data_IF_149078003650
#
_entry.id   IF_149078003650
#
_cell.length_a   1.000
_cell.length_b   1.000
_cell.length_c   1.000
_cell.angle_alpha   90.00
_cell.angle_beta   90.00
_cell.angle_gamma   90.00
#
_symmetry.space_group_name_H-M   'P 1'
#
loop_
_entity.id
_entity.type
_entity.pdbx_description
1 polymer ?
#
# COMPACT_ATOMS: atom_id res chain seq x y z
N UNK A 1 68.80 76.34 35.77
CA UNK A 1 67.11 75.80 36.11
C UNK A 1 66.59 74.90 34.63
N UNK A 2 67.26 73.97 34.66
CA UNK A 2 67.05 73.28 33.76
C UNK A 2 67.08 71.83 33.27
N UNK A 3 67.46 71.14 34.80
CA UNK A 3 67.09 69.91 34.54
C UNK A 3 65.52 69.01 35.07
N UNK A 4 64.68 69.92 35.61
CA UNK A 4 63.64 69.51 36.23
C UNK A 4 62.74 69.11 34.58
N UNK A 5 62.67 70.44 33.71
CA UNK A 5 61.78 69.76 32.88
C UNK A 5 62.06 68.83 31.63
N UNK A 6 63.62 68.26 31.68
CA UNK A 6 63.96 67.27 30.87
C UNK A 6 63.16 65.66 31.60
N UNK A 7 63.36 65.86 32.93
CA UNK A 7 62.63 64.60 33.09
C UNK A 7 61.53 64.48 32.97
N UNK A 8 60.71 65.75 33.23
CA UNK A 8 59.58 65.35 32.92
C UNK A 8 58.87 65.18 31.61
N UNK A 9 59.43 65.99 30.27
CA UNK A 9 59.41 65.71 29.05
C UNK A 9 59.52 64.06 28.62
N UNK A 10 60.72 63.21 29.12
CA UNK A 10 61.46 61.85 28.72
C UNK A 10 59.78 61.00 29.51
N UNK A 11 59.15 61.34 30.42
CA UNK A 11 57.53 60.68 31.05
C UNK A 11 56.69 60.81 30.22
N UNK A 12 56.82 61.72 30.14
CA UNK A 12 55.37 62.69 28.51
C UNK A 12 55.59 61.59 27.65
N UNK A 13 56.86 61.25 26.77
CA UNK A 13 56.89 61.20 25.63
C UNK A 13 56.78 59.05 25.91
N UNK A 14 56.70 58.91 26.98
CA UNK A 14 56.73 57.33 27.10
C UNK A 14 55.89 56.64 27.32
N UNK A 15 54.78 58.08 28.26
CA UNK A 15 53.61 57.58 28.80
C UNK A 15 52.44 57.73 27.27
N UNK A 16 53.06 58.60 26.24
CA UNK A 16 51.99 58.77 25.06
C UNK A 16 52.61 57.65 23.81
N UNK A 17 53.55 57.10 23.83
CA UNK A 17 54.28 56.04 23.12
C UNK A 17 53.25 54.74 23.63
N UNK A 18 53.04 54.72 24.98
CA UNK A 18 52.42 53.39 26.05
C UNK A 18 51.24 53.55 25.48
N UNK A 19 50.43 54.71 25.35
CA UNK A 19 49.04 55.01 24.71
C UNK A 19 48.27 54.86 23.74
N UNK A 20 49.19 55.42 22.63
CA UNK A 20 49.76 55.18 20.89
C UNK A 20 49.81 53.82 21.27
N UNK A 21 50.43 53.17 21.47
CA UNK A 21 50.69 51.64 21.51
C UNK A 21 49.80 50.58 22.00
N UNK A 22 48.79 50.87 23.01
CA UNK A 22 47.61 50.73 23.58
C UNK A 22 46.29 50.60 22.21
N UNK A 23 45.95 51.76 21.99
CA UNK A 23 45.22 52.75 21.01
C UNK A 23 45.29 52.06 20.10
N UNK A 24 46.72 51.66 19.35
CA UNK A 24 47.03 50.85 18.60
C UNK A 24 46.73 48.93 18.75
N UNK A 25 46.66 48.66 19.93
CA UNK A 25 46.22 47.55 20.22
C UNK A 25 44.96 47.18 20.07
N UNK A 26 44.20 48.12 20.86
CA UNK A 26 42.67 48.30 21.00
C UNK A 26 41.85 48.60 19.66
N UNK A 27 42.61 49.43 18.63
CA UNK A 27 42.23 49.82 17.58
C UNK A 27 41.89 48.72 16.62
N UNK A 28 42.41 47.73 16.62
CA UNK A 28 42.85 46.80 15.49
C UNK A 28 41.87 45.48 16.30
N UNK A 29 40.94 45.54 17.40
CA UNK A 29 40.31 44.43 17.80
C UNK A 29 38.83 45.04 17.72
N UNK A 30 38.62 46.59 17.32
CA UNK A 30 36.92 46.62 16.73
C UNK A 30 36.07 46.14 15.56
N UNK A 31 36.76 44.86 15.36
CA UNK A 31 36.40 44.06 13.65
C UNK A 31 36.04 42.71 14.36
N UNK A 32 35.58 42.19 15.44
CA UNK A 32 34.84 41.17 15.05
C UNK A 32 33.49 41.04 14.52
N UNK A 33 33.62 40.65 13.25
CA UNK A 33 32.62 40.35 12.67
C UNK A 33 31.44 39.07 13.42
N UNK A 34 30.67 39.24 13.45
CA UNK A 34 29.92 37.96 14.53
C UNK A 34 29.48 36.98 13.69
N UNK A 35 29.80 36.63 12.43
CA UNK A 35 29.47 35.96 11.07
C UNK A 35 31.28 35.22 10.95
N UNK A 36 30.89 33.89 11.48
CA UNK A 36 31.94 33.04 11.22
C UNK A 36 32.09 31.95 10.61
N UNK A 37 33.10 32.14 9.65
CA UNK A 37 33.48 30.58 8.51
C UNK A 37 33.87 30.06 9.21
N UNK A 38 34.07 28.40 9.22
CA UNK A 38 34.84 27.50 9.97
C UNK A 38 35.49 27.04 8.79
N UNK A 39 36.74 26.28 8.50
CA UNK A 39 37.32 25.60 7.70
C UNK A 39 37.70 26.67 6.29
N UNK A 40 37.62 27.71 6.31
CA UNK A 40 38.93 29.00 5.80
C UNK A 40 38.61 30.12 5.80
N UNK A 41 39.35 31.44 4.93
CA UNK A 41 39.28 32.62 5.70
C UNK A 41 38.30 33.04 4.61
N UNK A 42 37.44 32.75 4.02
CA UNK A 42 36.32 33.00 3.35
C UNK A 42 35.01 34.05 3.75
N UNK A 43 34.57 34.98 3.30
CA UNK A 43 33.47 36.07 3.61
C UNK A 43 32.22 34.97 3.60
N UNK A 44 31.11 34.41 5.10
CA UNK A 44 30.25 33.71 4.71
C UNK A 44 29.21 34.62 4.57
N UNK A 45 28.39 34.20 3.60
CA UNK A 45 27.59 34.43 2.54
C UNK A 45 26.17 34.91 3.57
N UNK A 46 25.84 35.91 3.01
CA UNK A 46 24.62 37.20 3.78
C UNK A 46 23.48 35.71 4.54
N UNK A 47 23.17 36.47 5.89
CA UNK A 47 22.62 35.23 6.43
C UNK A 47 22.81 34.17 6.93
N UNK A 48 23.96 33.45 7.14
CA UNK A 48 24.45 32.33 7.44
C UNK A 48 25.19 32.64 9.05
N UNK A 49 24.09 32.45 9.99
CA UNK A 49 25.30 32.89 11.02
C UNK A 49 26.24 32.01 11.29
N UNK A 50 26.93 31.15 10.95
CA UNK A 50 27.49 29.59 11.20
C UNK A 50 27.31 28.95 9.66
N UNK A 51 28.54 28.99 9.02
CA UNK A 51 28.92 28.64 7.13
C UNK A 51 30.31 27.96 8.02
N UNK A 52 29.96 26.92 7.36
CA UNK A 52 31.15 25.50 6.61
C UNK A 52 32.01 25.34 5.79
N UNK A 53 32.36 25.70 5.28
CA UNK A 53 33.19 25.93 3.80
C UNK A 53 34.75 26.36 4.11
N UNK A 54 35.47 25.27 2.78
CA UNK A 54 36.65 25.19 2.69
C UNK A 54 37.47 25.96 1.69
N UNK A 55 36.15 26.29 -0.02
CA UNK A 55 36.85 26.78 -0.50
C UNK A 55 35.56 27.59 -0.98
N UNK A 56 35.79 28.60 -2.27
CA UNK A 56 34.49 28.94 -3.41
C UNK A 56 34.24 27.98 -4.49
N UNK A 57 32.86 28.04 -4.70
CA UNK A 57 32.27 27.29 -5.94
C UNK A 57 33.96 27.83 -7.10
N UNK A 58 34.32 26.91 -7.75
CA UNK A 58 34.88 26.58 -8.73
C UNK A 58 34.82 25.81 -9.77
N UNK A 59 33.84 25.01 -9.41
CA UNK A 59 33.68 23.77 -10.29
C UNK A 59 32.04 23.89 -10.47
N UNK A 60 31.84 22.85 -11.54
CA UNK A 60 30.40 22.67 -11.81
C UNK A 60 29.37 22.12 -10.75
N UNK A 61 29.71 21.40 -9.93
CA UNK A 61 29.68 20.22 -9.07
C UNK A 61 28.58 21.37 -7.30
N UNK A 62 29.07 22.40 -7.55
CA UNK A 62 28.96 23.47 -7.03
C UNK A 62 29.38 23.15 -4.96
N UNK A 63 30.56 22.13 -5.22
CA UNK A 63 31.12 21.67 -3.84
C UNK A 63 32.00 23.13 -2.61
N UNK A 64 32.22 22.94 -2.12
CA UNK A 64 32.50 24.23 -1.05
C UNK A 64 33.52 23.29 0.21
N UNK A 65 33.34 22.48 -0.03
CA UNK A 65 34.06 21.25 1.16
C UNK A 65 34.30 19.81 0.80
N UNK A 66 35.17 19.34 1.15
CA UNK A 66 35.26 17.61 1.12
C UNK A 66 35.36 17.20 2.59
N UNK A 67 34.69 18.08 3.21
CA UNK A 67 34.64 17.46 4.92
C UNK A 67 33.45 17.71 5.31
N UNK A 68 32.46 17.15 6.53
CA UNK A 68 31.43 17.04 6.99
C UNK A 68 31.26 17.73 8.34
N UNK A 69 30.08 17.60 8.74
CA UNK A 69 30.06 18.42 10.48
C UNK A 69 29.72 16.66 11.09
N UNK A 70 30.39 16.80 11.95
CA UNK A 70 29.56 15.39 13.14
C UNK A 70 29.24 16.01 14.18
N UNK A 71 28.27 15.43 14.38
CA UNK A 71 27.09 15.83 15.22
C UNK A 71 26.82 14.96 16.93
N UNK A 72 26.73 15.57 17.69
CA UNK A 72 26.70 14.73 18.86
C UNK A 72 26.34 13.64 18.88
N UNK A 73 26.87 12.37 19.08
CA UNK A 73 26.47 10.84 19.59
C UNK A 73 25.18 10.87 20.59
N UNK A 74 24.14 10.36 20.63
CA UNK A 74 23.40 10.53 21.80
C UNK A 74 22.46 9.29 21.63
N UNK A 75 21.96 8.57 22.91
CA UNK A 75 21.47 7.56 23.16
C UNK A 75 19.71 8.13 22.99
N UNK A 76 19.12 8.34 22.67
CA UNK A 76 17.51 8.75 22.55
C UNK A 76 16.59 7.65 22.69
N UNK A 77 16.11 7.75 24.01
CA UNK A 77 15.00 7.08 25.00
C UNK A 77 13.43 7.27 24.62
N UNK A 78 13.61 8.19 24.35
CA UNK A 78 12.19 8.95 24.11
C UNK A 78 11.77 9.61 23.25
N UNK A 79 10.63 9.77 22.20
CA UNK A 79 10.53 10.39 21.06
C UNK A 79 9.07 11.45 21.39
N UNK A 80 8.75 11.95 22.88
CA UNK A 80 8.68 12.83 22.86
C UNK A 80 9.20 14.14 24.03
N UNK A 81 10.22 13.29 24.31
CA UNK A 81 10.95 14.01 25.78
C UNK A 81 12.69 14.36 25.16
N UNK A 82 13.04 15.43 25.56
CA UNK A 82 14.38 15.66 25.21
C UNK A 82 15.43 14.70 26.42
N UNK A 83 15.22 13.37 26.21
CA UNK A 83 16.08 12.65 26.48
C UNK A 83 16.93 12.40 25.42
N UNK A 84 18.56 11.89 26.03
CA UNK A 84 19.38 12.56 27.56
C UNK A 84 19.86 13.16 27.93
N UNK A 85 19.15 14.47 27.40
CA UNK A 85 20.12 15.72 27.30
C UNK A 85 19.10 16.21 28.72
N UNK A 86 18.13 15.81 29.48
CA UNK A 86 17.51 15.76 30.55
C UNK A 86 17.08 14.23 31.35
N UNK A 87 16.18 14.16 32.26
CA UNK A 87 16.08 13.17 32.98
C UNK A 87 14.29 13.55 33.84
N UNK A 88 13.76 12.67 33.71
CA UNK A 88 12.15 12.64 33.73
C UNK A 88 12.74 13.01 35.52
N UNK A 89 11.51 14.26 36.14
CA UNK A 89 10.84 14.48 37.15
C UNK A 89 10.50 13.68 37.90
N UNK A 90 9.77 12.71 37.01
CA UNK A 90 8.58 11.56 37.87
C UNK A 90 7.18 12.29 37.43
N UNK A 91 7.02 13.71 37.35
CA UNK A 91 5.42 14.15 37.38
C UNK A 91 5.51 15.29 36.06
N UNK A 92 5.96 14.79 35.25
CA UNK A 92 5.98 15.37 33.43
C UNK A 92 6.90 15.90 33.06
N UNK A 93 7.96 16.95 33.83
CA UNK A 93 8.75 17.74 33.32
C UNK A 93 10.30 17.33 33.63
N UNK A 94 11.23 17.71 33.46
CA UNK A 94 12.63 17.86 33.05
C UNK A 94 13.11 18.15 34.03
N UNK A 95 14.55 17.24 34.17
CA UNK A 95 15.20 18.08 35.41
C UNK A 95 16.66 17.31 35.00
N UNK A 96 17.64 18.09 35.75
CA UNK A 96 19.36 17.49 35.67
C UNK A 96 19.68 17.50 37.12
N UNK A 97 20.32 16.11 37.67
CA UNK A 97 20.40 16.03 38.81
C UNK A 97 18.97 16.82 40.14
N UNK A 98 19.53 17.51 41.22
CA UNK A 98 18.50 17.82 41.80
C UNK A 98 17.47 18.72 41.54
N UNK A 99 18.17 19.52 40.37
CA UNK A 99 16.89 20.86 39.64
C UNK A 99 16.04 20.67 38.99
N UNK A 100 14.96 20.80 39.08
CA UNK A 100 13.81 21.34 38.19
C UNK A 100 13.51 21.76 36.61
N UNK A 101 13.02 21.54 36.04
CA UNK A 101 12.62 22.26 34.49
C UNK A 101 11.82 21.96 34.27
N UNK A 102 10.68 22.88 33.85
CA UNK A 102 9.77 22.77 33.30
C UNK A 102 9.62 22.80 31.58
N UNK A 103 8.98 21.49 31.02
CA UNK A 103 9.05 20.94 30.26
C UNK A 103 9.05 21.78 29.02
N UNK A 104 7.16 22.97 28.75
CA UNK A 104 7.12 23.56 27.59
C UNK A 104 8.26 24.76 27.22
N UNK A 105 8.49 24.91 28.32
CA UNK A 105 10.04 25.95 28.25
C UNK A 105 11.41 25.57 27.89
N UNK A 106 11.80 24.24 28.31
CA UNK A 106 12.25 23.91 27.54
C UNK A 106 12.63 23.11 26.30
N UNK A 107 11.36 22.35 26.29
CA UNK A 107 11.13 21.99 24.56
C UNK A 107 11.05 22.87 23.06
N UNK A 108 11.00 24.14 23.82
CA UNK A 108 10.62 25.46 22.82
C UNK A 108 12.00 25.90 22.64
N UNK A 109 12.82 25.73 23.95
CA UNK A 109 14.46 26.80 23.87
C UNK A 109 14.84 25.71 22.75
N UNK A 110 14.79 24.12 22.76
CA UNK A 110 15.56 23.35 22.11
C UNK A 110 15.11 23.07 20.58
N UNK A 111 14.18 23.72 20.19
CA UNK A 111 14.02 23.46 18.80
C UNK A 111 14.67 24.00 17.95
N UNK A 112 15.40 22.94 17.02
CA UNK A 112 15.86 22.55 15.85
C UNK A 112 17.23 21.81 16.76
N UNK A 113 16.99 21.52 17.50
CA UNK A 113 18.59 21.30 18.30
C UNK A 113 18.72 19.92 17.90
N UNK A 114 19.84 19.40 16.92
CA UNK A 114 19.88 18.58 16.15
C UNK A 114 21.30 17.55 16.74
N UNK A 115 20.87 16.05 16.78
CA UNK A 115 21.78 15.19 17.54
C UNK A 115 21.98 13.57 16.37
N UNK A 116 22.60 13.34 16.61
CA UNK A 116 22.59 11.32 15.67
C UNK A 116 22.48 10.88 17.11
N UNK A 117 21.33 9.73 16.94
CA UNK A 117 21.15 8.62 18.04
C UNK A 117 21.96 7.61 17.65
N UNK A 118 22.06 6.73 18.35
CA UNK A 118 22.66 5.84 17.81
C UNK A 118 22.36 4.11 18.80
N UNK A 119 20.93 4.49 18.66
CA UNK A 119 20.06 3.85 20.16
C UNK A 119 19.08 2.89 19.11
N UNK A 120 19.39 1.90 18.36
CA UNK A 120 19.27 0.90 18.37
C UNK A 120 17.50 -0.20 18.65
N UNK A 121 17.51 -0.14 19.40
CA UNK A 121 16.35 -1.63 20.23
C UNK A 121 14.97 -0.46 20.63
N UNK A 122 14.58 0.63 19.90
CA UNK A 122 13.66 1.32 20.56
C UNK A 122 13.03 1.55 19.25
N UNK A 123 11.81 2.53 18.98
CA UNK A 123 11.18 2.51 18.25
C UNK A 123 11.52 4.20 17.54
N UNK A 124 13.08 3.97 17.95
CA UNK A 124 13.79 5.47 17.00
C UNK A 124 14.70 4.36 16.62
N UNK A 125 15.37 4.87 15.33
CA UNK A 125 16.24 4.14 14.69
C UNK A 125 17.43 4.95 14.61
N UNK A 126 18.93 4.50 14.40
CA UNK A 126 20.01 5.30 14.50
C UNK A 126 20.08 6.33 13.11
N UNK A 127 20.57 7.07 13.69
CA UNK A 127 19.73 8.55 12.43
C UNK A 127 20.03 9.94 12.77
N UNK A 128 20.38 10.52 12.21
CA UNK A 128 19.98 12.29 12.24
C UNK A 128 18.66 12.62 13.15
N UNK A 129 18.79 13.56 14.18
CA UNK A 129 17.44 13.55 14.53
C UNK A 129 17.38 15.06 14.84
N UNK A 130 15.99 16.25 14.72
CA UNK A 130 16.00 17.36 14.89
C UNK A 130 14.78 16.87 15.94
N UNK A 131 14.74 18.24 17.03
CA UNK A 131 13.86 18.36 17.44
C UNK A 131 12.64 19.41 17.15
N UNK A 132 11.83 19.29 17.02
CA UNK A 132 10.69 20.49 16.40
C UNK A 132 10.17 20.63 17.39
N UNK A 133 10.54 20.60 18.85
CA UNK A 133 9.52 21.39 19.91
C UNK A 133 8.47 20.83 20.13
N UNK A 134 8.04 19.59 19.68
CA UNK A 134 6.91 18.46 20.16
C UNK A 134 7.79 17.04 20.38
N UNK A 135 7.97 16.73 19.10
CA UNK A 135 8.91 15.00 19.37
C UNK A 135 10.48 15.52 18.52
N UNK A 136 10.86 14.35 18.54
CA UNK A 136 12.08 14.07 17.70
C UNK A 136 11.89 13.65 16.62
N UNK A 137 12.04 14.09 15.52
CA UNK A 137 11.96 13.94 13.77
C UNK A 137 13.31 13.49 13.07
N UNK A 138 13.16 12.54 12.74
CA UNK A 138 14.31 11.53 11.71
C UNK A 138 14.66 12.40 10.19
N UNK A 139 15.87 12.88 10.15
CA UNK A 139 16.14 13.19 9.09
C UNK A 139 16.43 12.08 8.20
N UNK A 140 15.25 11.98 7.47
CA UNK A 140 15.25 10.48 6.49
C UNK A 140 16.50 10.00 5.88
N UNK A 141 16.58 9.23 6.52
CA UNK A 141 18.42 7.98 6.66
C UNK A 141 18.12 7.23 5.76
N UNK A 142 17.25 7.41 4.21
CA UNK A 142 17.45 6.61 3.19
C UNK A 142 18.82 6.79 2.55
N UNK A 143 19.18 5.37 2.13
CA UNK A 143 20.42 5.11 1.43
C UNK A 143 19.66 5.84 0.21
N UNK A 144 20.34 6.72 -0.68
CA UNK A 144 20.13 7.18 -1.76
C UNK A 144 20.89 5.63 -2.93
N UNK A 145 20.05 4.95 -3.10
CA UNK A 145 19.82 4.02 -4.11
C UNK A 145 18.67 4.18 -4.85
N UNK A 146 19.16 3.95 -5.97
CA UNK A 146 18.46 4.11 -7.29
C UNK A 146 17.63 3.29 -7.59
N UNK A 147 15.93 3.60 -7.27
CA UNK A 147 14.99 3.10 -7.23
C UNK A 147 15.01 1.89 -8.38
N UNK A 148 14.68 0.56 -8.05
CA UNK A 148 14.82 -0.67 -9.00
C UNK A 148 13.47 -1.91 -8.84
N UNK A 149 12.27 -2.20 -9.05
CA UNK A 149 12.18 -3.28 -9.32
C UNK A 149 12.15 -4.52 -10.54
N UNK A 150 12.25 -5.71 -10.14
CA UNK A 150 11.93 -6.39 -11.17
C UNK A 150 10.95 -6.85 -12.13
N UNK A 151 9.87 -6.60 -11.74
CA UNK A 151 8.31 -6.57 -12.64
C UNK A 151 7.65 -5.42 -11.94
N UNK A 152 6.99 -5.44 -13.06
CA UNK A 152 5.50 -4.40 -12.64
C UNK A 152 4.17 -5.41 -13.18
N UNK A 153 3.29 -5.38 -12.77
CA UNK A 153 2.51 -6.35 -12.70
C UNK A 153 1.08 -5.69 -13.11
N UNK A 154 1.08 -5.82 -14.66
CA UNK A 154 0.43 -4.75 -15.69
C UNK A 154 -0.85 -5.82 -15.45
N UNK A 155 -1.32 -6.68 -15.41
CA UNK A 155 -2.29 -7.46 -14.80
C UNK A 155 -3.54 -7.38 -13.81
N UNK A 156 -2.47 -6.38 -13.00
CA UNK A 156 -3.25 -6.26 -11.65
C UNK A 156 -3.32 -4.73 -10.77
N UNK A 157 -3.36 -4.30 -12.26
CA UNK A 157 -3.88 -2.83 -12.06
C UNK A 157 -5.06 -2.69 -11.26
N UNK A 158 -5.30 -1.52 -10.46
CA UNK A 158 -6.39 -1.09 -9.74
C UNK A 158 -6.71 0.00 -9.70
N UNK A 159 -8.01 0.85 -10.01
CA UNK A 159 -8.26 1.79 -10.88
C UNK A 159 -9.53 2.53 -9.55
N UNK A 160 -9.58 3.18 -8.66
CA UNK A 160 -11.05 3.65 -7.76
C UNK A 160 -11.21 5.84 -7.90
N UNK A 161 -12.16 5.64 -7.89
CA UNK A 161 -13.13 4.94 -8.94
C UNK A 161 -12.75 4.71 -10.32
N UNK A 162 -13.17 4.13 -11.31
CA UNK A 162 -12.89 3.29 -12.15
C UNK A 162 -14.13 3.62 -13.42
N UNK A 163 -14.88 4.35 -12.75
CA UNK A 163 -15.79 4.85 -13.48
C UNK A 163 -15.89 6.49 -13.57
N UNK A 164 -16.55 7.15 -14.43
CA UNK A 164 -16.40 8.85 -14.59
C UNK A 164 -17.42 9.24 -15.35
N UNK A 165 -18.57 10.37 -14.62
CA UNK A 165 -18.91 11.46 -15.66
C UNK A 165 -18.76 12.29 -16.93
N UNK A 166 -19.15 12.39 -17.84
CA UNK A 166 -18.92 14.04 -18.70
C UNK A 166 -19.16 14.96 -18.27
N UNK A 167 -18.22 16.06 -18.08
CA UNK A 167 -18.26 17.26 -17.85
C UNK A 167 -18.02 17.78 -15.62
N UNK A 168 -18.16 15.98 -15.67
CA UNK A 168 -17.68 16.32 -14.11
C UNK A 168 -16.62 16.01 -13.50
N UNK A 169 -15.66 17.00 -12.60
CA UNK A 169 -14.76 17.04 -11.92
C UNK A 169 -14.25 15.23 -11.35
N UNK A 170 -13.25 14.83 -11.92
CA UNK A 170 -12.53 13.38 -11.76
C UNK A 170 -11.52 13.29 -10.79
N UNK A 171 -11.54 12.57 -9.75
CA UNK A 171 -10.29 12.63 -8.87
C UNK A 171 -9.98 10.51 -8.63
N UNK A 172 -9.24 10.48 -8.75
CA UNK A 172 -9.50 8.79 -8.26
C UNK A 172 -7.45 8.37 -8.54
N UNK A 173 -7.38 6.68 -7.54
CA UNK A 173 -5.94 6.39 -7.56
C UNK A 173 -5.74 5.44 -8.34
N UNK A 174 -4.88 5.82 -9.40
CA UNK A 174 -4.55 4.12 -9.85
C UNK A 174 -3.27 3.32 -9.19
N UNK A 175 -3.51 2.03 -9.17
CA UNK A 175 -2.41 1.38 -8.18
C UNK A 175 -1.83 0.03 -9.05
N UNK A 176 -0.93 0.14 -9.01
CA UNK A 176 0.14 -0.99 -9.76
C UNK A 176 0.94 -2.08 -9.31
N UNK A 177 0.87 -2.98 -8.72
CA UNK A 177 1.72 -3.73 -7.89
C UNK A 177 2.86 -4.06 -8.56
N UNK A 178 3.60 -4.03 -7.88
CA UNK A 178 5.21 -4.49 -8.29
C UNK A 178 6.06 -5.51 -7.52
N UNK A 179 7.13 -6.00 -7.86
CA UNK A 179 8.11 -7.47 -7.36
C UNK A 179 9.28 -6.84 -7.16
N UNK A 180 10.12 -7.62 -6.60
CA UNK A 180 11.89 -7.04 -6.44
C UNK A 180 12.00 -5.84 -6.04
N UNK A 181 11.10 -4.70 -5.72
CA UNK A 181 11.53 -3.57 -4.90
C UNK A 181 12.92 -3.95 -4.02
N UNK A 182 13.49 -2.19 -4.37
CA UNK A 182 15.15 -2.40 -3.61
C UNK A 182 14.95 -1.56 -2.33
N UNK A 183 14.10 -1.04 -1.89
CA UNK A 183 14.13 0.30 -0.87
C UNK A 183 14.26 1.80 -1.16
N UNK A 184 14.60 1.74 -2.82
CA UNK A 184 14.80 3.32 -3.02
C UNK A 184 13.31 4.00 -3.43
N UNK A 185 13.76 5.39 -3.05
CA UNK A 185 12.93 6.22 -3.33
C UNK A 185 13.44 6.69 -4.90
N UNK A 186 11.51 7.25 -5.01
CA UNK A 186 11.64 7.87 -6.31
C UNK A 186 10.16 8.85 -6.74
N UNK A 187 10.51 10.01 -7.07
CA UNK A 187 10.18 11.33 -7.10
C UNK A 187 8.59 11.15 -8.14
N UNK A 188 7.79 12.11 -7.63
CA UNK A 188 6.47 12.11 -8.02
C UNK A 188 6.83 12.67 -9.60
N UNK A 189 6.00 12.76 -10.78
CA UNK A 189 5.93 13.40 -11.89
C UNK A 189 5.20 14.72 -11.89
N UNK A 190 5.41 15.59 -12.71
CA UNK A 190 4.28 16.79 -13.26
C UNK A 190 2.90 15.75 -13.78
N UNK A 191 1.50 16.72 -13.81
CA UNK A 191 0.72 15.84 -14.50
C UNK A 191 0.52 15.57 -15.93
N UNK A 192 0.14 14.49 -16.82
CA UNK A 192 0.71 14.74 -18.30
C UNK A 192 -0.65 14.26 -18.64
N UNK A 193 -1.53 14.64 -19.77
CA UNK A 193 -2.66 14.16 -20.41
C UNK A 193 -2.63 12.66 -21.07
N UNK A 194 -4.10 11.91 -20.53
CA UNK A 194 -3.63 10.54 -20.76
C UNK A 194 -5.00 10.43 -21.47
N UNK A 195 -5.46 11.69 -22.10
CA UNK A 195 -7.11 11.52 -23.46
C UNK A 195 -8.03 12.21 -22.58
N UNK A 196 -9.22 12.34 -23.08
CA UNK A 196 -10.88 12.67 -21.97
C UNK A 196 -10.64 13.31 -21.42
N UNK A 197 -9.55 14.81 -21.45
CA UNK A 197 -9.80 15.46 -20.38
C UNK A 197 -9.51 15.13 -19.03
N UNK A 198 -8.23 13.58 -18.62
CA UNK A 198 -7.87 12.99 -17.91
C UNK A 198 -6.21 14.00 -18.18
N UNK A 199 -5.73 13.77 -16.37
CA UNK A 199 -4.22 13.56 -16.19
C UNK A 199 -3.97 13.06 -15.41
N UNK A 200 -2.62 12.33 -15.60
CA UNK A 200 -1.90 11.05 -14.70
C UNK A 200 -0.82 11.80 -13.84
N UNK A 201 0.10 11.62 -12.62
CA UNK A 201 0.91 11.94 -12.26
C UNK A 201 1.10 11.15 -11.15
N UNK A 202 2.35 10.84 -11.25
CA UNK A 202 3.08 9.46 -10.71
C UNK A 202 3.52 10.05 -8.72
N UNK A 203 2.30 9.76 -7.89
CA UNK A 203 2.86 10.10 -6.32
C UNK A 203 4.36 9.79 -6.22
N UNK A 204 4.79 10.33 -5.43
CA UNK A 204 6.56 10.03 -4.98
C UNK A 204 5.98 9.23 -3.97
N UNK A 205 7.08 8.00 -3.70
CA UNK A 205 7.18 7.12 -2.43
C UNK A 205 8.91 6.47 -2.21
N UNK A 206 8.47 5.81 -1.72
CA UNK A 206 9.83 4.68 -1.30
C UNK A 206 9.32 3.10 -1.93
N UNK A 207 10.00 1.96 -2.31
CA UNK A 207 9.81 1.32 -2.88
C UNK A 207 9.84 0.32 -1.62
N UNK A 208 8.98 -0.96 -1.63
CA UNK A 208 9.33 -1.46 -0.39
C UNK A 208 10.44 -2.46 -0.90
N UNK A 209 11.10 -3.41 -0.27
CA UNK A 209 12.10 -4.37 -0.02
C UNK A 209 11.18 -5.27 -0.48
N UNK A 210 11.50 -5.98 -1.91
CA UNK A 210 10.73 -7.35 -2.27
C UNK A 210 9.12 -6.98 -2.62
N UNK A 211 8.05 -7.21 -2.07
CA UNK A 211 6.46 -6.91 -3.23
C UNK A 211 6.11 -5.74 -2.61
N UNK A 212 5.25 -4.18 -4.08
CA UNK A 212 4.69 -3.51 -3.31
C UNK A 212 4.02 -2.72 -3.96
N UNK A 213 3.64 -1.65 -4.17
CA UNK A 213 2.32 -1.08 -4.64
C UNK A 213 3.43 0.57 -5.04
N UNK A 214 3.15 0.55 -6.83
CA UNK A 214 3.13 2.54 -6.94
C UNK A 214 1.98 2.67 -7.03
N UNK A 215 1.65 4.06 -6.74
CA UNK A 215 0.18 4.74 -7.01
C UNK A 215 0.68 5.93 -7.95
N UNK A 216 -0.44 6.27 -8.54
CA UNK A 216 -0.93 7.40 -9.52
C UNK A 216 -2.05 7.79 -8.79
N UNK A 217 -1.99 9.14 -9.71
CA UNK A 217 -3.20 10.20 -8.88
C UNK A 217 -3.74 10.54 -10.52
N UNK A 218 -4.85 10.47 -10.74
CA UNK A 218 -5.65 10.73 -12.04
C UNK A 218 -6.76 11.72 -11.35
N UNK A 219 -6.86 13.00 -12.43
CA UNK A 219 -7.90 14.07 -12.13
C UNK A 219 -8.06 14.85 -13.78
N UNK A 220 -9.03 15.29 -13.41
CA UNK A 220 -9.90 16.06 -14.57
C UNK A 220 -10.84 16.56 -14.60
N UNK A 221 -11.50 16.66 -15.88
CA UNK A 221 -13.25 16.65 -16.49
C UNK A 221 -13.01 16.03 -17.37
N UNK A 222 -13.66 14.64 -17.30
CA UNK A 222 -13.96 13.49 -18.67
C UNK A 222 -14.93 14.01 -19.45
N UNK A 223 -14.73 14.37 -21.05
CA UNK A 223 -15.18 14.69 -22.22
C UNK A 223 -16.07 13.82 -22.21
N UNK A 224 -16.27 12.46 -22.08
CA UNK A 224 -17.38 11.45 -22.06
C UNK A 224 -17.62 10.79 -20.79
N UNK A 225 -18.51 10.06 -20.80
CA UNK A 225 -19.06 9.38 -19.71
C UNK A 225 -18.52 7.95 -19.82
N UNK A 226 -18.45 6.88 -19.13
CA UNK A 226 -18.54 5.50 -18.94
C UNK A 226 -19.51 4.94 -19.40
N UNK A 227 -18.94 3.81 -20.00
CA UNK A 227 -18.45 3.00 -20.40
C UNK A 227 -17.74 3.06 -21.23
N UNK A 228 -17.25 4.35 -22.12
CA UNK A 228 -16.71 4.76 -22.85
C UNK A 228 -15.42 4.94 -22.46
N UNK A 229 -14.20 3.94 -22.71
CA UNK A 229 -12.93 3.36 -22.02
C UNK A 229 -11.94 4.64 -22.53
N UNK A 230 -11.24 5.01 -21.85
CA UNK A 230 -9.80 6.31 -21.67
C UNK A 230 -8.44 5.02 -21.74
N UNK A 231 -8.09 4.97 -22.95
CA UNK A 231 -6.55 3.88 -22.50
C UNK A 231 -5.57 4.84 -23.05
N UNK A 232 -4.75 4.74 -21.94
CA UNK A 232 -3.14 4.96 -21.81
C UNK A 232 -2.09 4.18 -21.77
N UNK A 233 -0.94 4.37 -21.95
CA UNK A 233 0.03 3.39 -21.69
C UNK A 233 0.89 3.82 -20.07
N UNK A 234 1.74 3.28 -19.13
CA UNK A 234 2.35 3.55 -17.73
C UNK A 234 3.53 3.33 -18.11
N UNK A 235 4.56 3.88 -17.44
CA UNK A 235 6.31 3.72 -17.50
C UNK A 235 6.87 3.63 -16.34
N UNK A 236 7.38 3.14 -15.65
CA UNK A 236 7.56 3.33 -14.01
C UNK A 236 8.94 2.17 -13.84
N UNK A 237 9.55 3.45 -13.96
CA UNK A 237 11.67 2.33 -13.93
C UNK A 237 11.92 1.51 -15.15
N UNK A 238 11.63 1.72 -16.12
CA UNK A 238 11.76 1.11 -17.22
C UNK A 238 10.85 -0.07 -17.59
N UNK A 239 10.05 -0.07 -17.12
CA UNK A 239 9.25 -1.32 -17.08
C UNK A 239 7.67 -0.82 -17.38
N UNK A 240 6.68 -0.81 -18.61
CA UNK A 240 6.31 -0.86 -19.53
C UNK A 240 4.60 -1.12 -19.39
N UNK A 241 3.77 -0.97 -18.88
CA UNK A 241 1.79 -1.19 -19.20
C UNK A 241 1.66 -0.39 -20.06
N UNK A 242 1.02 -1.50 -20.89
CA UNK A 242 0.59 -0.86 -22.33
C UNK A 242 -0.61 -0.89 -22.45
N UNK A 243 -1.94 -0.28 -22.82
CA UNK A 243 -3.22 -0.49 -22.87
C UNK A 243 -4.01 -0.01 -21.63
N UNK A 244 -3.60 0.55 -20.21
CA UNK A 244 -4.06 0.87 -19.03
C UNK A 244 -5.44 1.12 -19.59
N UNK A 245 -6.43 0.96 -18.98
CA UNK A 245 -8.35 1.20 -19.54
C UNK A 245 -8.77 1.98 -17.89
N UNK A 246 -9.14 2.70 -18.57
CA UNK A 246 -9.96 3.70 -17.33
C UNK A 246 -11.49 3.70 -18.43
N UNK A 247 -12.57 3.67 -17.10
CA UNK A 247 -13.66 3.71 -17.57
C UNK A 247 -14.56 2.79 -18.07
N UNK A 248 -14.43 1.25 -17.89
CA UNK A 248 -14.81 0.63 -18.67
C UNK A 248 -15.81 -0.23 -17.24
N UNK A 249 -15.34 0.09 -15.86
CA UNK A 249 -16.44 0.07 -14.75
C UNK A 249 -15.32 -0.46 -13.51
N UNK A 250 -15.77 0.07 -12.34
CA UNK A 250 -15.11 -1.19 -10.80
C UNK A 250 -15.88 -2.15 -11.34
N UNK A 251 -15.54 -3.53 -10.30
CA UNK A 251 -16.30 -4.43 -10.41
C UNK A 251 -17.95 -4.99 -10.92
N UNK A 252 -17.68 -4.93 -12.05
CA UNK A 252 -19.14 -4.29 -12.59
C UNK A 252 -20.43 -4.81 -12.02
N UNK A 253 -20.33 -6.49 -11.74
CA UNK A 253 -21.82 -6.07 -9.94
C UNK A 253 -21.44 -7.63 -9.98
N UNK A 254 -21.38 -7.53 -8.11
CA UNK A 254 -21.29 -9.16 -8.02
C UNK A 254 -22.80 -9.67 -8.16
N UNK A 255 -23.23 -10.55 -8.97
CA UNK A 255 -24.68 -10.95 -9.23
C UNK A 255 -24.49 -11.69 -8.47
N UNK A 256 -25.79 -12.24 -7.78
CA UNK A 256 -26.92 -13.08 -7.21
C UNK A 256 -27.65 -14.26 -8.32
N UNK A 257 -27.44 -15.56 -8.31
CA UNK A 257 -28.63 -16.13 -8.59
C UNK A 257 -28.91 -17.63 -7.59
N UNK A 258 -30.29 -17.55 -7.35
CA UNK A 258 -30.79 -19.00 -6.60
C UNK A 258 -30.94 -19.95 -7.89
N UNK A 259 -30.93 -20.90 -6.76
CA UNK A 259 -31.86 -22.20 -7.69
C UNK A 259 -33.11 -21.67 -7.56
N UNK A 260 -33.51 -22.17 -8.77
CA UNK A 260 -35.05 -22.09 -9.18
C UNK A 260 -36.38 -23.01 -8.88
N UNK A 261 -35.59 -23.84 -8.43
CA UNK A 261 -36.14 -24.83 -7.74
C UNK A 261 -35.77 -26.41 -7.52
N UNK A 262 -36.10 -27.39 -6.65
CA UNK A 262 -35.19 -28.44 -6.31
C UNK A 262 -34.62 -29.37 -6.96
N UNK A 263 -33.72 -29.77 -7.23
CA UNK A 263 -32.82 -30.59 -7.89
C UNK A 263 -32.38 -31.93 -7.23
N UNK A 264 -33.28 -33.33 -7.61
CA UNK A 264 -32.68 -34.66 -7.10
C UNK A 264 -31.14 -35.10 -8.03
N UNK A 265 -30.08 -34.70 -7.58
CA UNK A 265 -28.75 -35.28 -8.33
C UNK A 265 -28.64 -36.86 -7.73
N UNK A 266 -28.40 -37.49 -9.44
CA UNK A 266 -29.25 -39.30 -9.65
C UNK A 266 -28.84 -39.45 -10.56
N UNK A 267 -27.98 -38.94 -11.60
CA UNK A 267 -26.79 -38.95 -12.54
C UNK A 267 -25.73 -39.53 -12.38
N UNK A 268 -25.78 -40.71 -12.97
CA UNK A 268 -24.48 -41.44 -12.04
C UNK A 268 -23.38 -40.55 -13.55
N UNK A 269 -22.45 -40.99 -12.52
CA UNK A 269 -20.94 -40.23 -13.31
C UNK A 269 -20.99 -41.94 -14.02
N UNK A 270 -20.38 -41.40 -14.89
CA UNK A 270 -19.31 -43.38 -15.76
C UNK A 270 -18.52 -42.22 -16.24
N UNK A 271 -17.06 -43.40 -16.25
CA UNK A 271 -16.07 -42.73 -16.74
C UNK A 271 -15.90 -41.72 -17.90
N UNK A 272 -15.10 -40.47 -17.73
CA UNK A 272 -15.36 -39.70 -18.82
C UNK A 272 -17.05 -39.22 -19.30
N UNK A 273 -17.84 -38.89 -18.63
CA UNK A 273 -19.02 -38.96 -19.07
C UNK A 273 -19.99 -37.70 -18.56
N UNK A 274 -19.43 -36.64 -17.93
CA UNK A 274 -19.45 -34.86 -17.51
C UNK A 274 -21.44 -35.19 -18.07
N UNK A 275 -21.39 -35.26 -19.72
CA UNK A 275 -22.43 -35.19 -20.33
C UNK A 275 -24.30 -35.46 -19.65
N UNK A 276 -23.73 -36.48 -19.02
CA UNK A 276 -25.12 -37.47 -18.47
C UNK A 276 -25.56 -36.47 -16.61
N UNK A 277 -24.62 -35.31 -16.89
CA UNK A 277 -24.81 -34.57 -15.02
C UNK A 277 -26.23 -33.65 -14.71
N UNK A 278 -26.85 -33.84 -13.73
CA UNK A 278 -27.93 -33.38 -13.43
C UNK A 278 -27.69 -31.56 -13.81
N UNK A 279 -28.11 -30.96 -14.64
CA UNK A 279 -28.19 -29.52 -14.87
C UNK A 279 -28.57 -28.81 -13.51
N UNK A 280 -27.99 -27.83 -12.77
CA UNK A 280 -28.80 -26.81 -11.91
C UNK A 280 -29.50 -26.12 -12.68
N UNK A 281 -30.49 -25.69 -12.47
CA UNK A 281 -31.30 -24.49 -12.68
C UNK A 281 -30.99 -23.05 -11.82
N UNK A 282 -30.81 -22.43 -12.40
CA UNK A 282 -30.90 -20.99 -11.53
C UNK A 282 -31.60 -20.19 -11.90
N UNK A 283 -32.14 -19.22 -11.40
CA UNK A 283 -33.18 -18.21 -11.73
C UNK A 283 -32.34 -17.24 -12.92
N UNK A 284 -33.36 -17.23 -13.58
CA UNK A 284 -33.15 -16.13 -14.94
C UNK A 284 -32.17 -17.20 -16.06
N UNK A 285 -32.08 -18.35 -16.02
CA UNK A 285 -31.53 -19.16 -16.70
C UNK A 285 -29.77 -19.13 -16.37
N UNK A 286 -28.82 -20.09 -17.31
CA UNK A 286 -27.61 -20.23 -17.09
C UNK A 286 -27.63 -18.77 -17.25
N UNK A 287 -26.25 -18.41 -16.88
CA UNK A 287 -25.34 -17.18 -16.85
C UNK A 287 -24.98 -16.93 -18.29
N UNK A 288 -24.80 -15.61 -18.58
CA UNK A 288 -24.58 -15.09 -19.72
C UNK A 288 -23.77 -14.26 -19.76
N UNK A 289 -22.39 -14.61 -20.27
CA UNK A 289 -21.36 -13.91 -20.19
C UNK A 289 -21.49 -12.08 -21.07
N UNK A 290 -21.77 -11.20 -20.25
CA UNK A 290 -21.70 -10.11 -21.31
C UNK A 290 -20.88 -9.21 -21.60
N UNK A 291 -19.38 -10.00 -20.82
CA UNK A 291 -18.17 -8.97 -20.72
C UNK A 291 -17.13 -10.24 -21.16
N UNK A 292 -15.82 -10.35 -22.34
CA UNK A 292 -14.86 -11.43 -22.28
C UNK A 292 -14.10 -10.90 -20.18
N UNK A 293 -13.66 -11.89 -20.02
CA UNK A 293 -12.52 -11.72 -18.47
C UNK A 293 -12.53 -13.00 -17.76
N UNK A 294 -11.85 -13.01 -16.73
CA UNK A 294 -12.03 -14.37 -15.94
C UNK A 294 -12.95 -14.11 -15.01
N UNK A 295 -13.97 -15.24 -14.53
CA UNK A 295 -14.73 -14.96 -13.62
C UNK A 295 -14.76 -16.56 -12.71
N UNK A 296 -15.15 -15.82 -11.28
CA UNK A 296 -15.03 -16.68 -10.52
C UNK A 296 -16.87 -17.15 -10.01
N UNK A 297 -17.39 -18.32 -9.60
CA UNK A 297 -18.53 -18.64 -9.02
C UNK A 297 -18.50 -19.31 -7.68
N UNK A 298 -18.89 -18.65 -7.17
CA UNK A 298 -18.75 -19.03 -5.51
C UNK A 298 -20.30 -20.26 -5.13
N UNK A 299 -20.49 -21.11 -5.25
CA UNK A 299 -21.50 -21.49 -4.91
C UNK A 299 -22.24 -22.32 -3.65
N UNK A 300 -23.30 -21.90 -3.12
CA UNK A 300 -23.51 -22.10 -1.60
C UNK A 300 -24.60 -23.45 -2.04
N UNK A 301 -24.37 -24.45 -1.52
CA UNK A 301 -25.14 -25.79 -2.03
C UNK A 301 -25.34 -25.95 -0.73
N UNK A 302 -27.07 -26.40 -0.62
CA UNK A 302 -27.62 -26.91 0.05
C UNK A 302 -28.89 -27.96 0.05
N UNK A 303 -29.10 -28.91 0.80
CA UNK A 303 -30.01 -30.29 0.43
C UNK A 303 -29.66 -31.47 1.53
N UNK A 304 -30.48 -32.38 1.62
CA UNK A 304 -30.95 -33.56 1.96
C UNK A 304 -30.24 -34.56 0.89
N UNK A 305 -29.06 -35.12 1.68
CA UNK A 305 -28.46 -36.45 1.04
C UNK A 305 -29.29 -37.34 2.21
N UNK A 306 -30.10 -38.27 0.85
CA UNK A 306 -30.86 -39.61 1.61
C UNK A 306 -30.13 -40.58 2.28
N UNK A 307 -30.68 -41.11 2.96
CA UNK A 307 -29.82 -42.62 3.73
C UNK A 307 -29.67 -43.97 2.08
N UNK A 308 -29.11 -44.87 1.94
CA UNK A 308 -29.15 -45.27 1.16
C UNK A 308 -29.44 -47.00 1.65
N UNK A 309 -29.14 -47.36 0.27
CA UNK A 309 -29.89 -49.24 0.63
C UNK A 309 -29.00 -49.75 1.86
N UNK A 310 -29.01 -50.88 2.52
CA UNK A 310 -28.97 -51.39 3.83
C UNK A 310 -27.57 -52.28 3.54
N UNK A 311 -26.65 -51.96 2.18
CA UNK A 311 -25.76 -52.77 1.78
C UNK A 311 -24.44 -52.00 1.05
N UNK A 312 -23.95 -51.43 2.22
CA UNK A 312 -22.61 -50.37 1.85
C UNK A 312 -22.75 -49.18 3.27
N UNK A 313 -21.78 -49.72 3.93
CA UNK A 313 -20.98 -48.64 4.39
C UNK A 313 -19.80 -48.48 3.88
N UNK A 314 -19.83 -47.62 3.54
CA UNK A 314 -19.12 -46.30 2.69
C UNK A 314 -18.43 -45.42 3.70
N UNK A 315 -17.54 -44.63 4.07
CA UNK A 315 -17.45 -43.64 4.69
C UNK A 315 -17.31 -42.34 4.01
N UNK A 316 -17.92 -42.53 2.95
CA UNK A 316 -17.24 -40.88 1.69
C UNK A 316 -18.48 -41.20 0.65
N UNK A 317 -18.88 -40.03 0.57
CA UNK A 317 -20.13 -40.13 -0.44
C UNK A 317 -19.67 -38.58 -1.60
N UNK A 318 -18.69 -38.86 -2.06
CA UNK A 318 -18.33 -37.95 -3.30
C UNK A 318 -19.69 -37.34 -4.30
N UNK A 319 -19.61 -35.89 -4.47
CA UNK A 319 -20.23 -35.42 -5.41
C UNK A 319 -18.99 -34.93 -6.42
N UNK A 320 -19.60 -34.72 -7.68
CA UNK A 320 -18.64 -33.72 -8.86
C UNK A 320 -19.24 -32.53 -9.26
N UNK A 321 -19.38 -31.46 -9.15
CA UNK A 321 -19.68 -30.30 -9.99
C UNK A 321 -18.63 -29.53 -10.81
N UNK A 322 -19.39 -29.44 -11.91
CA UNK A 322 -18.59 -28.96 -13.39
C UNK A 322 -19.20 -27.71 -13.41
N UNK A 323 -17.97 -26.92 -13.90
CA UNK A 323 -18.32 -25.18 -14.64
C UNK A 323 -18.27 -25.71 -16.29
N UNK A 324 -19.06 -25.39 -17.36
CA UNK A 324 -18.92 -25.71 -18.53
C UNK A 324 -19.65 -24.74 -19.43
N UNK A 325 -19.28 -24.70 -20.39
CA UNK A 325 -19.36 -23.48 -21.54
C UNK A 325 -20.56 -23.75 -22.82
N UNK A 326 -21.55 -23.72 -22.65
CA UNK A 326 -22.59 -23.66 -23.42
C UNK A 326 -23.02 -25.07 -23.77
N UNK A 327 -24.87 -24.97 -23.84
CA UNK A 327 -25.35 -25.75 -23.05
C UNK A 327 -25.62 -27.06 -24.01
N UNK A 328 -24.26 -27.62 -24.88
CA UNK A 328 -24.50 -28.85 -25.43
C UNK A 328 -23.53 -29.54 -24.80
N UNK A 329 -24.26 -30.60 -23.94
CA UNK A 329 -23.97 -31.51 -23.62
C UNK A 329 -23.09 -31.81 -22.61
N UNK A 330 -22.20 -30.57 -21.99
CA UNK A 330 -20.76 -30.37 -21.38
C UNK A 330 -19.69 -30.80 -22.24
N UNK A 331 -19.79 -30.75 -23.55
CA UNK A 331 -18.89 -31.43 -23.91
C UNK A 331 -17.30 -30.60 -23.74
N UNK A 332 -17.30 -28.87 -23.07
CA UNK A 332 -16.60 -28.31 -22.67
C UNK A 332 -16.86 -28.00 -21.74
N UNK A 333 -15.99 -28.90 -20.04
CA UNK A 333 -15.90 -28.45 -19.27
C UNK A 333 -14.83 -27.64 -18.82
N UNK A 334 -14.98 -26.60 -18.34
CA UNK A 334 -13.99 -25.50 -17.95
C UNK A 334 -12.79 -26.08 -16.52
N UNK A 335 -13.89 -26.37 -15.60
CA UNK A 335 -13.37 -26.58 -14.57
C UNK A 335 -14.52 -27.25 -13.51
N UNK A 336 -13.71 -28.06 -12.79
CA UNK A 336 -14.82 -29.38 -11.83
C UNK A 336 -13.70 -29.15 -10.50
N UNK A 337 -14.74 -30.02 -9.68
CA UNK A 337 -14.59 -29.87 -8.76
C UNK A 337 -15.02 -31.23 -7.61
N UNK A 338 -14.54 -31.73 -6.49
CA UNK A 338 -15.05 -33.13 -6.04
C UNK A 338 -15.55 -32.49 -4.86
N UNK A 339 -16.92 -32.55 -4.17
CA UNK A 339 -17.92 -32.58 -2.90
C UNK A 339 -17.99 -34.17 -2.24
N UNK A 340 -16.77 -33.90 -0.83
CA UNK A 340 -16.65 -35.17 -0.40
C UNK A 340 -17.36 -34.87 0.99
N UNK A 341 -18.58 -35.63 0.95
CA UNK A 341 -19.73 -35.51 2.43
C UNK A 341 -19.60 -37.15 2.80
N UNK A 342 -19.57 -36.82 4.27
CA UNK A 342 -19.36 -38.17 4.95
C UNK A 342 -20.92 -38.98 5.10
N UNK A 343 -21.05 -40.24 4.88
CA UNK A 343 -22.25 -41.05 4.29
C UNK A 343 -23.24 -40.81 5.42
N UNK A 344 -24.50 -40.41 5.65
CA UNK A 344 -25.36 -40.42 6.65
C UNK A 344 -26.10 -41.48 6.70
N UNK A 345 -25.91 -41.97 8.27
CA UNK A 345 -26.84 -43.02 8.47
C UNK A 345 -28.32 -42.77 8.58
N UNK A 346 -28.86 -41.97 8.37
CA UNK A 346 -30.43 -41.65 8.42
C UNK A 346 -30.36 -39.95 7.00
N UNK A 347 -31.51 -40.06 6.40
CA UNK A 347 -31.80 -38.60 5.74
C UNK A 347 -31.15 -37.33 6.56
N UNK A 348 -29.90 -36.59 5.78
CA UNK A 348 -29.33 -35.50 6.53
C UNK A 348 -28.84 -34.28 5.63
N UNK A 349 -29.34 -33.52 6.32
CA UNK A 349 -29.38 -32.00 5.24
C UNK A 349 -27.41 -31.97 5.48
N UNK A 350 -26.94 -31.55 4.15
CA UNK A 350 -25.60 -30.63 4.16
C UNK A 350 -25.44 -29.49 3.84
N UNK A 351 -24.76 -28.78 4.03
CA UNK A 351 -24.43 -27.17 3.37
C UNK A 351 -22.86 -27.61 3.30
N UNK A 352 -22.62 -26.75 1.52
CA UNK A 352 -21.29 -26.94 1.38
C UNK A 352 -20.88 -26.04 0.42
N UNK A 353 -19.71 -25.26 0.69
CA UNK A 353 -19.65 -24.27 -0.54
C UNK A 353 -18.18 -24.35 -1.20
N UNK A 354 -18.75 -24.02 -2.22
CA UNK A 354 -17.28 -24.34 -3.69
C UNK A 354 -17.03 -23.53 -4.33
N UNK A 355 -15.86 -23.12 -4.67
CA UNK A 355 -16.06 -22.22 -5.77
C UNK A 355 -15.16 -22.61 -7.23
N UNK A 356 -15.81 -22.19 -8.47
CA UNK A 356 -15.06 -22.74 -9.58
C UNK A 356 -14.95 -21.38 -10.27
N UNK A 357 -13.78 -21.46 -10.97
CA UNK A 357 -13.48 -20.76 -11.76
C UNK A 357 -12.89 -20.33 -14.01
N UNK A 358 -13.20 -19.32 -14.07
CA UNK A 358 -12.63 -19.50 -15.45
C UNK A 358 -12.77 -18.04 -16.38
N UNK A 359 -12.32 -18.38 -17.47
CA UNK A 359 -12.24 -17.31 -18.48
C UNK A 359 -13.17 -17.46 -19.86
N UNK A 360 -13.81 -16.76 -19.85
CA UNK A 360 -15.09 -16.75 -20.97
C UNK A 360 -14.55 -15.56 -22.10
N UNK A 361 -16.13 -15.65 -22.62
CA UNK A 361 -16.20 -14.67 -24.20
C UNK A 361 -17.00 -14.06 -23.79
N UNK A 362 -17.46 -12.54 -24.38
CA UNK A 362 -18.60 -11.93 -24.20
C UNK A 362 -19.83 -13.40 -25.34
N UNK A 363 -20.86 -13.30 -24.75
CA UNK A 363 -21.85 -13.95 -25.36
C UNK A 363 -22.02 -16.01 -24.80
N UNK A 364 -20.80 -16.04 -24.12
CA UNK A 364 -20.94 -17.69 -23.70
C UNK A 364 -21.80 -17.88 -22.36
N UNK A 365 -22.35 -18.83 -22.93
CA UNK A 365 -23.52 -19.09 -21.85
C UNK A 365 -22.48 -19.91 -20.66
N UNK A 366 -22.49 -19.97 -19.38
CA UNK A 366 -21.93 -20.37 -18.31
C UNK A 366 -23.38 -21.75 -17.64
N UNK A 367 -22.51 -22.96 -17.76
CA UNK A 367 -23.34 -23.86 -17.32
C UNK A 367 -23.17 -24.45 -15.82
N UNK A 368 -24.03 -24.90 -15.02
CA UNK A 368 -23.73 -25.68 -13.55
C UNK A 368 -24.19 -26.89 -13.61
N UNK A 369 -23.62 -27.98 -13.33
CA UNK A 369 -24.06 -29.12 -13.11
C UNK A 369 -23.73 -30.25 -12.31
N UNK A 370 -24.09 -31.24 -11.61
CA UNK A 370 -23.78 -31.85 -10.65
C UNK A 370 -23.99 -33.82 -11.01
N UNK A 371 -22.80 -34.12 -10.78
CA UNK A 371 -22.80 -35.48 -10.94
C UNK A 371 -22.81 -36.27 -9.03
N UNK A 372 -23.52 -37.74 -9.17
CA UNK A 372 -22.93 -38.60 -8.28
C UNK A 372 -22.09 -39.33 -8.43
N UNK A 373 -21.46 -40.47 -7.30
CA UNK A 373 -20.13 -41.36 -8.04
C UNK A 373 -20.93 -42.82 -8.80
N UNK A 374 -20.18 -43.13 -9.42
CA UNK A 374 -20.53 -44.44 -9.97
C UNK A 374 -19.79 -45.74 -8.88
N UNK A 375 -20.75 -46.37 -8.94
CA UNK A 375 -20.87 -48.01 -7.77
C UNK A 375 -22.09 -48.59 -7.61
N UNK A 376 -22.60 -49.51 -8.16
CA UNK A 376 -24.01 -49.87 -8.19
C UNK A 376 -24.97 -50.47 -6.91
N UNK A 377 -24.17 -49.71 -5.73
CA UNK A 377 -25.41 -49.90 -4.63
C UNK A 377 -25.97 -49.11 -3.50
N UNK A 378 -25.67 -47.85 -3.83
CA UNK A 378 -26.08 -46.51 -3.43
C UNK A 378 -27.42 -46.37 -3.77
N UNK A 379 -28.64 -46.15 -2.85
CA UNK A 379 -29.88 -44.97 -3.79
C UNK A 379 -29.84 -43.74 -3.34
N UNK A 380 -28.42 -43.32 -2.88
CA UNK A 380 -28.51 -42.45 -2.35
C UNK A 380 -28.50 -41.14 -3.17
N UNK A 381 -29.23 -40.28 -2.74
CA UNK A 381 -29.28 -38.57 -3.65
C UNK A 381 -28.90 -37.94 -3.20
N UNK A 382 -28.42 -36.68 -3.08
CA UNK A 382 -28.42 -35.39 -3.28
C UNK A 382 -29.81 -34.26 -4.05
N UNK A 383 -30.38 -34.13 -2.54
CA UNK A 383 -31.85 -33.20 -3.39
C UNK A 383 -31.56 -31.93 -2.57
N UNK A 384 -30.79 -31.32 -3.35
CA UNK A 384 -30.14 -29.52 -3.81
C UNK A 384 -31.46 -29.23 -3.27
N UNK A 385 -31.62 -28.18 -2.40
CA UNK A 385 -32.88 -27.25 -2.31
C UNK A 385 -32.72 -26.17 -2.36
N UNK A 386 -33.68 -25.54 -3.15
CA UNK A 386 -34.03 -24.11 -3.62
C UNK A 386 -34.51 -23.44 -1.67
N UNK A 387 -35.31 -24.04 -1.23
CA UNK A 387 -35.59 -23.20 -0.25
C UNK A 387 -35.52 -24.26 1.13
N UNK A 388 -35.08 -23.58 2.70
CA UNK A 388 -35.50 -24.94 3.49
C UNK A 388 -36.57 -24.20 4.29
N UNK A 389 -38.31 -25.16 4.32
CA UNK A 389 -38.69 -25.19 4.97
C UNK A 389 -39.19 -25.75 6.34
N UNK A 390 -39.87 -25.01 7.06
CA UNK A 390 -40.40 -25.95 8.62
C UNK A 390 -41.75 -25.63 8.13
N UNK A 391 -42.84 -26.76 7.74
CA UNK A 391 -44.03 -26.58 8.24
C UNK A 391 -44.68 -25.58 6.82
N UNK A 392 -44.58 -26.44 5.99
CA UNK A 392 -44.67 -26.03 4.12
C UNK A 392 -45.30 -24.32 4.13
N UNK A 393 -45.01 -23.57 4.66
CA UNK A 393 -45.16 -22.12 4.30
C UNK A 393 -43.87 -21.70 3.47
N UNK A 394 -43.73 -22.13 2.29
CA UNK A 394 -42.43 -22.00 1.13
C UNK A 394 -42.42 -20.30 0.79
N UNK A 395 -43.22 -19.56 0.84
CA UNK A 395 -42.89 -17.59 1.07
C UNK A 395 -41.96 -17.27 2.04
N UNK A 396 -42.17 -17.68 3.07
CA UNK A 396 -41.29 -17.40 3.97
C UNK A 396 -39.52 -17.70 4.21
N UNK A 397 -39.48 -18.68 3.67
CA UNK A 397 -38.34 -19.62 3.68
C UNK A 397 -37.42 -19.18 3.10
N UNK A 398 -35.60 -19.27 3.74
CA UNK A 398 -34.71 -18.86 3.56
C UNK A 398 -34.18 -19.27 2.53
N UNK A 399 -33.98 -19.17 1.16
CA UNK A 399 -32.77 -19.41 -0.12
C UNK A 399 -31.63 -19.72 0.63
N UNK A 400 -31.08 -21.42 0.28
CA UNK A 400 -29.87 -21.69 0.88
C UNK A 400 -29.03 -22.50 -0.31
N UNK A 401 -29.58 -22.83 -1.98
CA UNK A 401 -28.43 -22.98 -2.49
C UNK A 401 -28.56 -21.72 -3.84
N UNK A 402 -27.82 -21.53 -3.59
CA UNK A 402 -27.40 -19.70 -4.74
C UNK A 402 -26.19 -19.75 -4.97
N UNK A 403 -25.55 -19.19 -6.11
CA UNK A 403 -24.53 -18.76 -6.73
C UNK A 403 -24.44 -17.22 -7.04
N UNK A 404 -22.83 -17.34 -6.27
CA UNK A 404 -22.48 -15.47 -6.44
C UNK A 404 -21.62 -15.76 -7.76
N UNK A 405 -21.46 -14.61 -8.49
CA UNK A 405 -20.23 -14.93 -9.70
C UNK A 405 -19.59 -12.98 -9.58
N UNK A 406 -18.55 -13.05 -10.07
CA UNK A 406 -18.39 -11.70 -10.38
C UNK A 406 -17.09 -12.13 -11.69
N UNK A 407 -16.43 -11.03 -12.38
CA UNK A 407 -15.88 -10.77 -12.92
C UNK A 407 -14.49 -10.07 -12.32
N UNK A 408 -13.07 -11.15 -12.27
CA UNK A 408 -11.95 -10.78 -11.95
C UNK A 408 -11.35 -9.18 -12.77
#
# INVERSE_FOLDING_TARGET
>A
MDQANFKQKQCSVTVLKTVLFLVFIFGTMLHTRAQITIGSGIEPELGAALELKERIITSSDNSTSDKGMLFPRVKLTDRENLFPMFESDGSGGYKIGTKPFNKADEDRKHTGLTVYNVNSPIALEDGLYIWNGLNWRIFESQTVITPQIDELLCDNITIIPNIYTEGQPYVGILKIPYTGGNGGAYEATTPVSIGNGLFIELIAGTLAVGGGEVSYKITGTPTVSSPIVTSFDIIFLGHTCNNVSIGDGDVKSIYVKNLSADVTINAQYANNSPQTANMLPFEGGNVEITESGTYVFCLRLYGLVTKGGTTAIYNREPYYIYLARNNQNLANVIDAAEIDLSTPVDDTDYSYTIMLGGTFVAGDRVVIAMHRPTGGVTTRKWILRQKMCSGGNISACPVRTSMVYWKL
#
